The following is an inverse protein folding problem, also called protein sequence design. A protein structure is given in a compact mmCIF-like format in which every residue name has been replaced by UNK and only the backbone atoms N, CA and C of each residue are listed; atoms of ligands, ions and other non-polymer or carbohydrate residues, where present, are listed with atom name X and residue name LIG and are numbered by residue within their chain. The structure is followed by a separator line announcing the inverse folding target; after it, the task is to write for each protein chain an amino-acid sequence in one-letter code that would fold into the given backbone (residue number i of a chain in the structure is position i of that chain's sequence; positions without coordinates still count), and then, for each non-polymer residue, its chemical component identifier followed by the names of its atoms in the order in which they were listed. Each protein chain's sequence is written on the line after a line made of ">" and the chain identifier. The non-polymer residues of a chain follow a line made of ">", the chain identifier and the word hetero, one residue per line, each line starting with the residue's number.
data_IF_809524383296
#
_entry.id   IF_809524383296
#
_cell.length_a   1.000
_cell.length_b   1.000
_cell.length_c   1.000
_cell.angle_alpha   90.00
_cell.angle_beta   90.00
_cell.angle_gamma   90.00
#
_symmetry.space_group_name_H-M   'P 1'
#
loop_
_entity.id
_entity.type
_entity.pdbx_description
1 polymer ?
#
# COMPACT_ATOMS: atom_id res chain seq x y z
N UNK A 1 -12.09 -21.03 -3.56
CA UNK A 1 -12.84 -19.58 -3.70
C UNK A 1 -12.13 -18.86 -2.73
N UNK A 2 -11.42 -17.48 -2.82
CA UNK A 2 -11.03 -16.71 -2.12
C UNK A 2 -11.85 -15.16 -1.79
N UNK A 3 -11.66 -14.76 -0.84
CA UNK A 3 -12.44 -13.55 -0.57
C UNK A 3 -11.09 -12.37 -0.55
N UNK A 4 -10.90 -11.24 -1.59
CA UNK A 4 -10.31 -10.50 -1.03
C UNK A 4 -10.32 -9.27 -0.45
N UNK A 5 -10.19 -8.60 1.08
CA UNK A 5 -10.61 -7.87 1.59
C UNK A 5 -9.26 -6.55 1.62
N UNK A 6 -9.40 -5.16 0.95
CA UNK A 6 -8.90 -4.59 1.26
C UNK A 6 -8.98 -3.28 2.11
N UNK A 7 -8.34 -2.86 3.27
CA UNK A 7 -8.54 -2.18 4.23
C UNK A 7 -7.66 -0.66 4.14
N UNK A 8 -8.09 0.53 3.96
CA UNK A 8 -7.84 1.96 3.41
C UNK A 8 -7.88 2.49 4.40
N UNK A 9 -7.62 4.08 4.43
CA UNK A 9 -7.94 5.31 5.16
C UNK A 9 -8.15 6.37 3.79
N UNK A 10 -9.15 6.82 3.97
CA UNK A 10 -9.10 7.39 2.32
C UNK A 10 -8.47 8.70 1.95
N UNK A 11 -8.63 9.27 3.18
CA UNK A 11 -7.51 10.57 3.20
C UNK A 11 -6.19 10.25 2.87
N UNK A 12 -5.54 9.33 3.34
CA UNK A 12 -4.28 8.67 3.18
C UNK A 12 -4.13 8.00 1.78
N UNK A 13 -4.82 7.66 1.60
CA UNK A 13 -4.86 7.03 -0.28
C UNK A 13 -5.14 7.98 -0.84
N UNK A 14 -6.42 8.80 -0.88
CA UNK A 14 -6.18 10.04 -1.92
C UNK A 14 -4.67 10.87 -2.12
N UNK A 15 -3.82 11.55 -0.84
CA UNK A 15 -2.87 11.96 -0.50
C UNK A 15 -1.93 11.52 -1.23
N UNK A 16 -1.78 10.27 -1.53
CA UNK A 16 -0.81 9.40 -1.99
C UNK A 16 -1.52 9.02 -3.72
N UNK A 17 -2.55 8.50 -3.82
CA UNK A 17 -2.97 8.27 -5.47
C UNK A 17 -2.89 9.70 -6.09
N UNK A 18 -2.77 10.66 -5.63
CA UNK A 18 -3.51 12.06 -6.36
C UNK A 18 -1.63 13.06 -6.53
N UNK A 19 -0.74 12.22 -6.19
CA UNK A 19 0.43 13.03 -6.87
C UNK A 19 0.67 12.80 -8.63
N UNK A 20 0.93 13.96 -9.27
CA UNK A 20 1.20 14.50 -10.49
C UNK A 20 1.69 12.52 -11.15
N UNK A 21 2.75 12.33 -10.48
CA UNK A 21 3.28 11.26 -10.78
C UNK A 21 2.63 9.56 -10.38
N UNK A 22 2.47 9.72 -9.44
CA UNK A 22 0.83 8.53 -9.00
C UNK A 22 0.17 8.44 -10.48
N UNK A 23 -0.20 9.70 -10.58
CA UNK A 23 -1.52 9.60 -11.68
C UNK A 23 -1.16 9.74 -13.24
N UNK A 24 0.47 10.07 -13.81
CA UNK A 24 0.65 9.77 -14.86
C UNK A 24 1.01 8.21 -15.09
N UNK A 25 1.28 7.59 -13.65
CA UNK A 25 1.43 6.33 -13.54
C UNK A 25 0.33 5.13 -13.91
N UNK A 26 -0.06 5.63 -13.29
CA UNK A 26 -1.85 5.09 -13.23
C UNK A 26 -2.29 5.23 -14.35
N UNK A 27 -2.56 6.05 -15.25
CA UNK A 27 -2.93 6.01 -16.57
C UNK A 27 -2.23 5.23 -17.78
N UNK A 28 -0.97 4.69 -17.36
CA UNK A 28 -0.62 3.25 -18.15
C UNK A 28 -1.12 2.34 -17.84
N UNK A 29 -2.08 1.88 -16.84
CA UNK A 29 -2.82 0.68 -16.72
C UNK A 29 -4.32 1.48 -16.76
N UNK A 30 -4.64 2.13 -17.60
CA UNK A 30 -5.70 2.68 -17.96
C UNK A 30 -6.77 3.16 -17.28
N UNK A 31 -6.12 3.72 -15.80
CA UNK A 31 -7.19 4.27 -15.03
C UNK A 31 -7.78 5.40 -15.22
N UNK A 32 -8.74 5.48 -15.35
CA UNK A 32 -9.67 7.01 -14.80
C UNK A 32 -9.41 7.97 -13.92
N UNK A 33 -8.91 8.90 -13.86
CA UNK A 33 -8.37 9.40 -12.54
C UNK A 33 -9.48 10.87 -11.71
N UNK A 34 -11.07 10.39 -12.16
CA UNK A 34 -11.89 11.70 -11.49
C UNK A 34 -12.23 11.44 -10.32
N UNK A 35 -12.47 10.28 -9.85
CA UNK A 35 -12.48 10.07 -8.17
C UNK A 35 -12.05 8.90 -7.88
N UNK A 36 -11.51 8.72 -6.38
CA UNK A 36 -11.11 7.67 -5.41
C UNK A 36 -12.13 6.18 -6.40
N UNK A 37 -13.77 6.43 -5.81
CA UNK A 37 -14.14 5.07 -6.22
C UNK A 37 -14.11 4.15 -7.55
N UNK A 38 -13.70 5.95 -8.82
CA UNK A 38 -13.16 5.15 -9.65
C UNK A 38 -11.91 4.47 -10.20
N UNK A 39 -11.37 5.09 -9.23
CA UNK A 39 -10.09 4.38 -9.57
C UNK A 39 -9.72 2.90 -8.78
N UNK A 40 -10.71 2.76 -7.55
CA UNK A 40 -10.81 1.18 -7.09
C UNK A 40 -11.47 0.17 -8.00
N UNK A 41 -12.94 1.01 -8.56
CA UNK A 41 -13.63 -0.13 -9.10
C UNK A 41 -12.44 -0.25 -10.65
N UNK A 42 -12.10 0.03 -10.75
CA UNK A 42 -10.83 -0.06 -12.05
C UNK A 42 -9.68 -1.63 -11.60
N UNK A 43 -9.30 -0.89 -10.23
CA UNK A 43 -8.40 -1.83 -9.79
C UNK A 43 -9.18 -3.36 -9.14
N UNK A 44 -10.26 -3.72 -9.00
CA UNK A 44 -11.30 -4.50 -8.66
C UNK A 44 -10.85 -5.24 -10.25
N UNK A 45 -11.46 -4.59 -10.95
CA UNK A 45 -11.45 -5.04 -12.67
C UNK A 45 -10.30 -5.44 -13.14
N UNK A 46 -9.23 -4.72 -12.83
CA UNK A 46 -7.89 -5.36 -13.05
C UNK A 46 -7.70 -6.64 -12.23
N UNK A 47 -8.16 -7.30 -11.20
CA UNK A 47 -7.86 -8.30 -10.80
C UNK A 47 -8.75 -9.44 -11.38
N UNK A 48 -10.03 -8.84 -11.93
CA UNK A 48 -10.71 -9.79 -12.37
C UNK A 48 -10.41 -9.88 -13.88
N UNK A 49 -9.72 -9.16 -14.49
CA UNK A 49 -8.87 -9.52 -15.75
C UNK A 49 -7.86 -10.00 -15.95
N UNK A 50 -6.99 -9.87 -14.75
CA UNK A 50 -5.79 -10.96 -14.66
C UNK A 50 -5.81 -11.81 -14.12
N UNK A 51 -6.84 -12.16 -13.42
CA UNK A 51 -7.04 -13.83 -12.48
C UNK A 51 -5.52 -13.94 -11.29
N UNK A 52 -4.88 -12.66 -11.45
CA UNK A 52 -3.98 -12.76 -10.41
C UNK A 52 -3.84 -11.23 -9.91
N UNK A 53 -2.48 -10.83 -8.83
CA UNK A 53 -2.42 -9.31 -8.11
C UNK A 53 -2.05 -8.38 -9.00
N UNK A 54 -2.79 -7.52 -10.05
CA UNK A 54 -2.26 -6.46 -10.50
C UNK A 54 -1.07 -5.82 -9.85
N UNK A 55 0.10 -5.42 -10.56
CA UNK A 55 1.31 -5.03 -9.61
C UNK A 55 1.10 -3.82 -9.11
N UNK A 56 0.52 -2.78 -9.66
CA UNK A 56 0.19 -1.27 -9.85
C UNK A 56 -0.42 -1.43 -8.40
N UNK A 57 -1.25 -2.33 -7.78
CA UNK A 57 -1.44 -2.57 -5.85
C UNK A 57 -0.95 -1.53 -5.40
N UNK A 58 0.45 -2.05 -5.43
CA UNK A 58 1.68 -1.29 -4.37
C UNK A 58 1.11 -0.12 -4.09
N UNK A 59 0.79 0.71 -5.47
CA UNK A 59 0.50 2.34 -4.61
C UNK A 59 -1.02 2.39 -3.87
N UNK A 60 -1.92 1.58 -3.93
CA UNK A 60 -3.07 1.48 -3.60
C UNK A 60 -2.51 1.31 -2.10
N UNK A 61 -1.57 0.41 -1.56
CA UNK A 61 -1.17 0.00 -0.80
C UNK A 61 -0.32 0.72 0.37
N UNK A 62 -0.08 2.33 -0.54
CA UNK A 62 0.49 2.74 -0.05
C UNK A 62 2.19 3.42 0.07
N UNK A 63 2.45 2.34 -1.36
CA UNK A 63 4.29 2.00 -1.35
C UNK A 63 4.85 3.18 -2.45
N UNK A 64 6.05 3.49 -1.75
CA UNK A 64 6.35 4.56 -3.12
C UNK A 64 6.65 3.78 -4.54
N UNK A 65 6.45 5.03 -5.24
CA UNK A 65 5.92 4.39 -6.63
C UNK A 65 7.80 3.88 -7.32
N UNK A 66 8.00 4.80 -6.64
CA UNK A 66 9.86 4.14 -7.26
C UNK A 66 9.64 2.69 -6.55
N UNK A 67 9.25 2.09 -5.70
CA UNK A 67 9.61 0.62 -5.66
C UNK A 67 8.36 -0.04 -6.28
N UNK A 68 6.93 0.86 -6.31
CA UNK A 68 5.99 -0.35 -7.49
C UNK A 68 6.92 -0.35 -8.98
N UNK A 69 7.24 0.96 -9.19
CA UNK A 69 7.67 1.34 -10.79
C UNK A 69 9.21 -0.31 -10.23
N UNK A 70 9.76 -0.21 -9.87
CA UNK A 70 11.12 -0.96 -9.51
C UNK A 70 10.84 -2.53 -9.56
N UNK A 71 9.68 -2.81 -8.84
CA UNK A 71 9.43 -3.70 -8.39
C UNK A 71 8.81 -4.89 -9.76
N UNK A 72 8.41 -3.76 -10.85
CA UNK A 72 7.46 -3.96 -11.98
C UNK A 72 8.78 -4.45 -13.39
N UNK A 73 9.37 -3.18 -12.92
CA UNK A 73 10.71 -3.17 -13.90
C UNK A 73 12.08 -4.64 -13.31
N UNK A 74 11.84 -4.78 -12.80
CA UNK A 74 12.78 -5.99 -12.32
C UNK A 74 12.56 -7.10 -11.96
N UNK A 75 10.77 -7.47 -12.19
CA UNK A 75 9.77 -8.81 -12.16
C UNK A 75 10.17 -9.02 -10.82
N UNK A 76 10.79 -8.07 -9.81
CA UNK A 76 10.54 -8.47 -8.54
C UNK A 76 12.01 -9.16 -8.26
N UNK A 77 13.15 -9.17 -9.06
CA UNK A 77 14.33 -9.37 -8.31
C UNK A 77 14.98 -7.98 -8.11
N UNK A 78 16.44 -7.81 -8.11
CA UNK A 78 17.71 -7.07 -7.69
C UNK A 78 16.83 -5.64 -6.79
N UNK A 79 16.39 -6.03 -5.58
CA UNK A 79 15.81 -4.91 -4.99
C UNK A 79 16.94 -4.81 -3.82
N UNK A 80 16.95 -3.44 -3.26
CA UNK A 80 18.35 -3.15 -2.25
C UNK A 80 18.06 -3.64 -1.24
N UNK A 81 16.57 -3.54 -0.17
CA UNK A 81 16.05 -4.26 0.44
C UNK A 81 14.82 -4.53 0.79
N UNK A 82 14.63 -5.92 1.56
CA UNK A 82 13.26 -6.47 1.59
C UNK A 82 12.55 -6.79 2.67
N UNK A 83 11.06 -5.97 2.96
CA UNK A 83 10.23 -6.48 4.03
C UNK A 83 9.61 -6.44 4.30
N UNK A 84 8.22 -5.29 4.44
CA UNK A 84 6.71 -5.45 4.22
C UNK A 84 7.22 -4.97 2.76
N UNK A 85 7.43 -5.02 2.06
CA UNK A 85 7.65 -4.73 0.50
C UNK A 85 8.83 -4.59 -0.01
N UNK A 86 9.58 -4.89 -1.15
CA UNK A 86 10.55 -4.49 -1.62
C UNK A 86 11.12 -3.59 -2.39
N UNK A 87 12.14 -2.73 -1.77
CA UNK A 87 12.78 -1.39 -1.59
C UNK A 87 13.41 -1.37 -3.20
N UNK A 88 13.59 -0.39 -3.78
CA UNK A 88 14.50 -0.11 -4.91
C UNK A 88 15.09 1.16 -5.12
N UNK A 89 14.86 1.91 -3.54
CA UNK A 89 15.22 3.52 -4.06
C UNK A 89 14.91 3.51 -2.77
N UNK A 90 15.44 4.76 -2.15
CA UNK A 90 15.45 5.48 -0.66
C UNK A 90 15.39 4.60 0.62
N UNK A 91 16.29 3.55 0.48
CA UNK A 91 16.15 2.47 1.46
C UNK A 91 16.66 2.88 3.11
N UNK A 92 17.30 3.98 3.54
CA UNK A 92 17.59 4.04 4.54
C UNK A 92 16.45 4.55 5.23
N UNK A 93 15.40 5.69 4.50
CA UNK A 93 14.33 6.14 5.40
C UNK A 93 13.17 5.12 5.21
N UNK A 94 13.41 4.03 3.96
CA UNK A 94 12.13 2.83 4.07
C UNK A 94 12.45 2.01 5.16
N UNK A 95 13.80 1.73 5.44
CA UNK A 95 14.20 0.85 7.02
C UNK A 95 13.54 1.63 7.82
N UNK A 96 13.90 3.10 8.43
CA UNK A 96 13.30 3.54 9.36
C UNK A 96 11.67 3.66 9.36
N UNK A 97 10.87 3.47 8.53
CA UNK A 97 9.56 3.29 8.07
C UNK A 97 9.44 2.17 8.76
N UNK A 98 9.96 1.06 8.31
CA UNK A 98 9.77 -0.54 8.65
C UNK A 98 10.25 -0.73 9.67
N UNK A 99 11.35 0.01 10.62
CA UNK A 99 11.35 -0.14 11.87
C UNK A 99 9.97 0.27 12.95
N UNK A 100 9.60 1.69 12.91
CA UNK A 100 8.47 2.58 13.36
C UNK A 100 7.07 1.48 12.98
N UNK A 101 7.09 1.17 11.74
CA UNK A 101 5.67 0.05 11.58
C UNK A 101 5.91 -1.32 12.57
N UNK A 102 6.57 -1.66 12.54
CA UNK A 102 7.17 -3.10 13.37
C UNK A 102 7.07 -2.45 14.55
N UNK A 103 7.72 -1.58 15.76
CA UNK A 103 7.05 -1.05 16.93
C UNK A 103 5.70 -1.01 16.99
N UNK A 104 4.90 -0.12 16.35
CA UNK A 104 3.65 0.01 16.48
C UNK A 104 2.61 -0.77 16.73
N UNK A 105 3.28 -2.22 15.30
CA UNK A 105 2.26 -2.88 15.03
C UNK A 105 2.77 -4.31 16.93
N UNK A 106 3.89 -4.19 17.09
CA UNK A 106 3.66 -5.20 18.39
C UNK A 106 3.40 -4.46 19.39
N UNK A 107 2.98 -3.12 19.27
CA UNK A 107 2.03 -2.43 20.75
C UNK A 107 0.90 -2.63 20.50
N UNK A 108 0.09 -2.64 19.25
CA UNK A 108 -1.39 -2.72 19.26
C UNK A 108 -1.46 -4.30 19.32
N UNK A 109 -0.83 -5.17 19.18
CA UNK A 109 -0.92 -6.49 19.27
C UNK A 109 -1.16 -6.90 20.41
N UNK A 110 0.33 -6.03 21.37
CA UNK A 110 0.55 -6.56 22.62
C UNK A 110 -0.90 -6.22 23.58
N UNK A 111 -1.36 -4.91 23.12
CA UNK A 111 -2.55 -4.05 24.17
C UNK A 111 -3.93 -4.72 23.06
N UNK A 112 -4.29 -5.38 22.36
CA UNK A 112 -5.31 -6.16 21.63
C UNK A 112 -5.38 -7.80 22.56
N UNK A 113 -3.78 -8.57 23.13
CA UNK A 113 -4.22 -9.77 23.49
C UNK A 113 -4.09 -9.66 24.59
N UNK A 114 -3.46 -8.25 25.95
CA UNK A 114 -3.94 -8.29 26.91
C UNK A 114 -5.39 -7.40 27.13
N UNK A 115 -6.44 -7.69 26.14
CA UNK A 115 -7.89 -7.71 26.21
C UNK A 115 -8.39 -5.73 25.87
N UNK A 116 -7.43 -4.86 25.49
CA UNK A 116 -7.88 -3.87 24.72
C UNK A 116 -9.22 -4.26 23.50
N UNK A 117 -9.98 -4.05 23.54
CA UNK A 117 -10.89 -3.88 21.94
C UNK A 117 -10.60 -3.14 21.19
N UNK A 118 -10.84 -3.68 20.02
CA UNK A 118 -10.39 -2.89 18.31
C UNK A 118 -10.91 -1.32 18.58
N UNK A 119 -11.72 -1.41 18.80
CA UNK A 119 -12.89 0.24 18.69
C UNK A 119 -11.87 1.17 19.66
N UNK A 120 -10.77 0.57 20.28
CA UNK A 120 -10.20 1.79 21.43
C UNK A 120 -9.04 1.65 20.55
N UNK A 121 -8.58 0.89 20.14
CA UNK A 121 -7.28 0.38 19.81
C UNK A 121 -7.12 2.00 18.75
N UNK A 122 -8.15 1.53 17.57
CA UNK A 122 -7.98 2.59 16.35
C UNK A 122 -8.68 3.73 16.56
N UNK A 123 -9.19 4.45 17.99
CA UNK A 123 -8.66 5.56 18.63
C UNK A 123 -7.71 6.29 19.06
N UNK A 124 -6.22 5.41 19.38
CA UNK A 124 -5.20 6.07 19.99
C UNK A 124 -4.68 6.73 18.85
N UNK A 125 -4.55 7.90 19.19
CA UNK A 125 -3.47 8.95 18.18
C UNK A 125 -1.65 8.51 19.18
N UNK A 126 -1.24 7.68 18.34
CA UNK A 126 0.41 7.49 18.64
C UNK A 126 0.76 9.08 17.65
N UNK A 127 1.47 9.73 18.71
CA UNK A 127 2.13 11.03 17.93
C UNK A 127 3.33 10.38 17.40
#
# INVERSE_FOLDING_TARGET
>A
NYVLIYVYRPKFLINHLYSIESQNFLRLYGYKLNNLDDMLNHLKYRFELLGRTPHEIGLFLGYPLCDVKGFIYNKGKNYKFSGPWKVYDNEYETILYFDKCKQCTNLYCDLFESGVPLNKLISLSMN
#
